data_IF_123723004614
#
_entry.id   IF_123723004614
#
_cell.length_a   1.000
_cell.length_b   1.000
_cell.length_c   1.000
_cell.angle_alpha   90.00
_cell.angle_beta   90.00
_cell.angle_gamma   90.00
#
_symmetry.space_group_name_H-M   'P 1'
#
loop_
_entity.id
_entity.type
_entity.pdbx_description
1 polymer ?
#
# COMPACT_ATOMS: atom_id res chain seq x y z
N UNK A 1 5.05 18.88 8.30
CA UNK A 1 5.72 17.61 7.55
C UNK A 1 6.43 18.55 6.24
N UNK A 2 7.75 18.32 6.03
CA UNK A 2 8.86 18.76 5.13
C UNK A 2 8.47 17.79 4.15
N UNK A 3 8.11 16.17 4.58
CA UNK A 3 8.38 15.48 3.34
C UNK A 3 6.93 14.92 3.20
N UNK A 4 5.88 15.64 3.07
CA UNK A 4 4.54 15.47 3.18
C UNK A 4 3.85 16.11 1.72
N UNK A 5 3.27 15.61 0.84
CA UNK A 5 2.43 16.77 -0.45
C UNK A 5 0.94 15.56 -0.30
N UNK A 6 -0.24 17.06 -0.37
CA UNK A 6 -1.16 16.40 0.18
C UNK A 6 -1.99 16.10 -1.76
N UNK A 7 -3.00 15.21 -1.89
CA UNK A 7 -3.74 15.21 -2.79
C UNK A 7 -3.83 16.48 -3.37
N UNK A 8 -3.88 16.91 -4.91
CA UNK A 8 -3.34 15.93 -5.56
C UNK A 8 -2.10 16.65 -5.87
N UNK A 9 -0.77 16.87 -5.34
CA UNK A 9 0.38 16.81 -5.76
C UNK A 9 0.33 17.56 -6.43
N UNK A 10 -0.11 18.83 -7.00
CA UNK A 10 0.18 18.98 -8.34
C UNK A 10 2.17 19.63 -8.30
N UNK A 11 2.41 20.53 -7.40
CA UNK A 11 3.43 20.97 -7.34
C UNK A 11 4.63 19.98 -7.65
N UNK A 12 4.23 18.82 -6.47
CA UNK A 12 5.55 17.40 -6.89
C UNK A 12 5.11 17.53 -7.99
N UNK A 13 3.90 16.83 -8.81
CA UNK A 13 4.48 15.87 -10.04
C UNK A 13 5.07 17.52 -11.21
N UNK A 14 4.79 18.81 -10.94
CA UNK A 14 5.34 19.26 -11.78
C UNK A 14 6.87 19.52 -11.82
N UNK A 15 7.13 18.96 -10.67
CA UNK A 15 8.66 19.13 -10.07
C UNK A 15 9.82 18.05 -11.03
N UNK A 16 9.15 16.90 -11.27
CA UNK A 16 9.77 15.88 -11.16
C UNK A 16 9.09 15.40 -12.42
N UNK A 17 10.16 14.33 -13.38
CA UNK A 17 9.77 13.81 -14.21
C UNK A 17 9.55 12.50 -14.39
N UNK A 18 9.80 12.17 -13.32
CA UNK A 18 9.82 10.79 -12.52
C UNK A 18 9.93 10.15 -10.81
N UNK A 19 9.40 9.48 -10.31
CA UNK A 19 9.62 9.09 -8.90
C UNK A 19 9.78 7.57 -9.36
N UNK A 20 10.16 7.19 -7.79
CA UNK A 20 10.02 5.99 -7.62
C UNK A 20 8.89 6.05 -6.10
N UNK A 21 7.65 5.33 -6.80
CA UNK A 21 6.64 4.68 -5.52
C UNK A 21 6.68 3.39 -5.28
N UNK A 22 6.70 3.17 -3.40
CA UNK A 22 6.88 2.14 -2.83
C UNK A 22 5.25 1.53 -2.51
N UNK A 23 5.11 0.40 -3.12
CA UNK A 23 3.41 0.00 -3.33
C UNK A 23 3.73 -1.03 -2.58
N UNK A 24 2.40 -0.94 -1.62
CA UNK A 24 2.53 -1.96 -0.12
C UNK A 24 1.02 -3.15 -0.32
N UNK A 25 -0.09 -2.49 -0.68
CA UNK A 25 -1.15 -2.88 -0.68
C UNK A 25 -1.20 -3.83 -2.66
N UNK A 26 -2.28 -3.51 -2.90
CA UNK A 26 -2.54 -4.05 -4.39
C UNK A 26 -1.09 -3.99 -5.12
N UNK A 27 -0.69 -2.74 -5.31
CA UNK A 27 0.15 -2.67 -6.28
C UNK A 27 1.86 -3.47 -5.83
N UNK A 28 1.95 -4.39 -4.82
CA UNK A 28 2.40 -5.66 -5.16
C UNK A 28 2.06 -6.68 -6.06
N UNK A 29 0.88 -6.67 -6.08
CA UNK A 29 0.76 -7.55 -7.85
C UNK A 29 0.39 -6.90 -8.71
N UNK A 30 1.53 -7.40 -10.15
CA UNK A 30 1.89 -6.65 -10.99
C UNK A 30 0.30 -6.43 -11.80
N UNK A 31 -0.65 -7.51 -11.98
CA UNK A 31 -1.98 -7.63 -12.82
C UNK A 31 -2.44 -6.35 -12.38
N UNK A 32 -2.77 -5.90 -11.06
CA UNK A 32 -3.43 -4.71 -10.65
C UNK A 32 -3.10 -3.22 -10.84
N UNK A 33 -1.58 -3.37 -11.11
CA UNK A 33 -0.75 -2.41 -11.73
C UNK A 33 -0.28 -1.70 -12.99
N UNK A 34 -0.50 -2.86 -13.66
CA UNK A 34 0.12 -2.82 -14.96
C UNK A 34 -1.08 -1.78 -16.11
N UNK A 35 -2.27 -1.51 -15.56
CA UNK A 35 -3.15 -0.46 -16.15
C UNK A 35 -3.09 0.79 -15.76
N UNK A 36 -2.21 0.94 -14.62
CA UNK A 36 -1.77 2.49 -14.15
C UNK A 36 -0.56 2.99 -14.19
N UNK A 37 0.19 2.25 -14.05
CA UNK A 37 1.77 2.49 -14.56
C UNK A 37 2.31 1.52 -15.80
N UNK A 38 2.40 2.01 -16.94
CA UNK A 38 3.05 1.25 -18.03
C UNK A 38 4.47 0.71 -18.25
N UNK A 39 4.81 2.20 -17.79
CA UNK A 39 6.47 1.71 -17.33
C UNK A 39 7.34 0.89 -16.37
N UNK A 40 6.22 0.44 -15.79
CA UNK A 40 7.24 -0.56 -14.38
C UNK A 40 6.96 -2.09 -14.82
N UNK A 41 7.59 -2.75 -15.59
CA UNK A 41 7.06 -4.09 -16.00
C UNK A 41 8.25 -5.01 -14.77
N UNK A 42 8.70 -4.15 -14.09
CA UNK A 42 10.15 -4.67 -12.98
C UNK A 42 9.73 -4.58 -11.96
N UNK A 43 8.94 -5.22 -10.91
CA UNK A 43 8.98 -5.62 -9.32
C UNK A 43 10.29 -5.42 -8.99
N UNK A 44 10.87 -4.76 -7.85
CA UNK A 44 11.99 -4.13 -7.32
C UNK A 44 11.45 -4.46 -5.80
N UNK A 45 11.64 -5.40 -5.40
CA UNK A 45 11.25 -6.05 -3.94
C UNK A 45 12.30 -4.56 -2.93
N UNK A 46 11.86 -4.32 -1.98
CA UNK A 46 12.42 -3.41 -0.59
C UNK A 46 11.48 -3.55 0.04
N UNK A 47 12.39 -3.08 1.47
CA UNK A 47 12.05 -2.65 2.63
C UNK A 47 11.61 -1.29 2.89
N UNK A 48 10.91 -0.72 3.00
CA UNK A 48 10.54 0.75 3.69
C UNK A 48 11.07 0.74 5.13
N UNK A 49 11.49 1.97 5.56
CA UNK A 49 11.71 2.52 7.30
C UNK A 49 10.75 3.63 7.38
N UNK A 50 10.24 3.28 8.68
CA UNK A 50 9.40 4.39 9.27
C UNK A 50 8.06 4.33 9.18
N UNK A 51 7.67 3.00 8.61
CA UNK A 51 6.28 3.23 8.28
C UNK A 51 5.84 1.72 8.69
N UNK A 52 4.45 1.55 8.92
CA UNK A 52 3.85 0.52 9.39
C UNK A 52 2.28 -0.14 8.21
N UNK A 53 2.29 -0.68 7.79
CA UNK A 53 1.28 -1.37 6.82
C UNK A 53 0.25 -1.74 7.99
N UNK A 54 -0.69 -1.39 7.66
CA UNK A 54 -2.05 -1.46 7.94
C UNK A 54 -3.50 -1.77 7.37
N UNK A 55 -4.50 -2.31 7.81
CA UNK A 55 -6.21 -3.19 7.01
C UNK A 55 -6.80 -2.27 7.90
N UNK A 56 -6.67 -0.87 7.29
CA UNK A 56 -7.63 0.37 7.93
C UNK A 56 -7.99 1.34 7.28
N UNK A 57 -8.05 1.33 5.87
CA UNK A 57 -8.30 1.93 4.92
C UNK A 57 -10.07 1.42 3.99
N UNK A 58 -10.63 2.61 4.52
CA UNK A 58 -12.00 2.41 4.20
C UNK A 58 -12.13 3.05 2.78
N UNK A 59 -12.30 1.89 1.55
CA UNK A 59 -12.24 2.48 0.04
C UNK A 59 -14.16 3.61 0.21
N UNK A 60 -13.95 4.40 -1.37
CA UNK A 60 -15.54 4.78 -0.79
C UNK A 60 -16.19 3.82 -1.82
N UNK A 61 -17.40 4.14 -2.03
CA UNK A 61 -18.29 3.40 -2.47
C UNK A 61 -18.12 2.70 -4.07
N UNK A 62 -17.57 3.87 -4.56
CA UNK A 62 -16.96 3.35 -6.11
C UNK A 62 -15.81 2.57 -6.46
N UNK A 63 -14.97 2.21 -5.19
CA UNK A 63 -13.96 1.56 -5.00
C UNK A 63 -14.16 0.14 -4.21
N UNK A 64 -15.36 0.26 -3.39
CA UNK A 64 -16.05 -1.16 -2.62
C UNK A 64 -16.91 -1.53 -4.14
N UNK A 65 -17.55 -1.09 -5.24
CA UNK A 65 -18.00 -1.93 -5.77
C UNK A 65 -17.35 -2.40 -6.79
N UNK A 66 -15.91 -2.29 -6.99
CA UNK A 66 -14.78 -3.05 -7.95
C UNK A 66 -15.30 -5.01 -7.48
N UNK A 67 -14.97 -5.68 -8.72
CA UNK A 67 -15.28 -7.10 -8.23
C UNK A 67 -14.03 -7.39 -7.76
N UNK A 68 -12.68 -7.19 -7.30
CA UNK A 68 -11.99 -7.49 -6.41
C UNK A 68 -12.23 -7.27 -4.45
N UNK A 69 -13.02 -6.56 -4.65
CA UNK A 69 -13.75 -5.94 -2.82
C UNK A 69 -15.27 -6.99 -3.10
N UNK A 70 -15.53 -7.50 -3.74
CA UNK A 70 -17.17 -8.24 -3.83
C UNK A 70 -16.32 -9.59 -2.64
N UNK A 71 -17.05 -9.43 -1.72
CA UNK A 71 -17.19 -10.82 -0.37
C UNK A 71 -18.58 -11.16 -0.72
N UNK A 72 -19.20 -12.41 -0.93
CA UNK A 72 -21.14 -12.37 -0.60
C UNK A 72 -20.60 -13.46 0.77
N UNK A 73 -19.47 -13.37 1.73
CA UNK A 73 -19.74 -14.40 2.69
C UNK A 73 -19.51 -13.34 3.83
N UNK A 74 -19.16 -12.29 3.38
CA UNK A 74 -18.98 -11.28 4.47
C UNK A 74 -19.56 -10.11 4.22
N UNK A 75 -19.97 -8.93 5.49
CA UNK A 75 -20.82 -7.99 5.58
C UNK A 75 -20.09 -6.58 5.28
N UNK A 76 -20.33 -5.47 5.86
CA UNK A 76 -20.15 -4.34 5.80
C UNK A 76 -18.62 -3.71 6.44
N UNK A 77 -18.59 -4.80 7.86
CA UNK A 77 -17.58 -4.58 8.83
C UNK A 77 -15.86 -5.45 8.14
N UNK A 78 -16.14 -5.89 6.82
CA UNK A 78 -14.95 -6.19 5.90
C UNK A 78 -14.78 -5.37 4.61
N UNK A 79 -14.45 -4.19 5.14
CA UNK A 79 -13.92 -3.50 3.45
C UNK A 79 -12.96 -3.11 3.98
N UNK A 80 -12.02 -3.00 5.24
CA UNK A 80 -10.55 -2.70 5.13
C UNK A 80 -9.49 -3.16 4.37
N UNK A 81 -8.89 -1.75 3.67
CA UNK A 81 -7.88 -2.17 2.84
C UNK A 81 -6.67 -1.36 3.27
N UNK A 82 -5.34 -2.14 2.36
CA UNK A 82 -4.10 -1.64 3.12
C UNK A 82 -4.01 -0.07 3.20
N UNK A 83 -3.56 0.46 4.09
CA UNK A 83 -2.70 1.64 4.09
C UNK A 83 -1.86 1.53 4.65
N UNK A 84 -0.80 3.17 4.88
CA UNK A 84 0.69 2.94 5.14
C UNK A 84 0.52 4.17 6.00
N UNK A 85 0.64 3.65 7.17
CA UNK A 85 0.79 5.02 8.44
C UNK A 85 2.24 5.42 8.40
N UNK A 86 2.51 6.69 8.15
CA UNK A 86 4.62 6.95 8.17
C UNK A 86 4.39 7.56 9.55
N UNK A 87 4.99 6.68 9.95
CA UNK A 87 5.81 6.75 11.72
C UNK A 87 7.50 7.64 12.18
N UNK A 88 7.74 7.13 10.97
CA UNK A 88 9.40 7.83 11.30
C UNK A 88 10.00 7.43 11.87
N UNK A 89 9.77 5.81 12.78
CA UNK A 89 10.43 5.21 13.75
C UNK A 89 11.55 4.31 12.94
N UNK A 90 12.51 4.04 13.22
CA UNK A 90 13.33 2.92 12.38
C UNK A 90 12.59 1.35 12.36
N UNK A 91 12.39 1.14 13.85
CA UNK A 91 11.89 -0.27 13.73
C UNK A 91 10.64 -0.51 13.02
N UNK A 92 9.77 0.39 12.75
CA UNK A 92 8.58 0.15 11.85
C UNK A 92 9.12 0.29 10.60
N UNK A 93 8.83 -0.78 10.55
CA UNK A 93 9.13 -1.55 8.72
C UNK A 93 7.93 -2.28 8.06
N UNK A 94 8.17 -2.15 6.78
CA UNK A 94 7.09 -2.64 5.54
C UNK A 94 8.10 -3.24 4.73
N UNK A 95 7.68 -4.33 4.17
CA UNK A 95 8.33 -4.81 2.66
C UNK A 95 7.46 -4.60 1.60
N UNK A 96 7.50 -4.19 0.55
CA UNK A 96 6.65 -3.73 -0.71
C UNK A 96 7.67 -4.06 -2.24
N UNK A 97 7.02 -2.81 -2.87
CA UNK A 97 7.97 -3.15 -4.45
C UNK A 97 8.23 -1.16 -4.73
N UNK A 98 9.03 -1.62 -5.22
CA UNK A 98 9.26 0.02 -6.13
C UNK A 98 8.49 -0.26 -7.67
N UNK A 99 7.92 1.09 -8.06
CA UNK A 99 7.54 0.97 -9.15
C UNK A 99 7.70 2.59 -9.80
N UNK A 100 8.37 2.56 -11.00
CA UNK A 100 8.84 4.19 -11.24
C UNK A 100 7.58 4.63 -11.83
N UNK A 101 7.11 6.02 -11.66
CA UNK A 101 5.92 6.33 -12.00
C UNK A 101 6.49 7.52 -13.14
N UNK A 102 5.95 7.29 -14.46
CA UNK A 102 6.41 8.35 -15.40
C UNK A 102 5.47 9.30 -15.45
N UNK A 103 6.11 11.01 -15.64
CA UNK A 103 5.15 11.81 -16.03
C UNK A 103 4.15 11.29 -17.25
N UNK A 104 4.17 10.21 -18.13
CA UNK A 104 3.40 10.44 -19.19
C UNK A 104 1.95 9.57 -18.25
N UNK A 105 1.73 9.06 -16.67
CA UNK A 105 1.57 8.12 -16.07
C UNK A 105 0.85 8.96 -14.68
N UNK A 106 0.93 10.52 -14.60
CA UNK A 106 0.86 11.04 -13.51
C UNK A 106 -0.99 11.15 -13.75
N UNK A 107 -1.23 11.79 -14.78
CA UNK A 107 -2.67 12.00 -14.90
C UNK A 107 -3.73 10.52 -14.75
N UNK A 108 -3.22 9.35 -15.09
CA UNK A 108 -3.80 7.91 -14.47
C UNK A 108 -3.82 7.69 -12.90
N UNK A 109 -2.54 7.97 -12.69
CA UNK A 109 -2.41 7.50 -11.43
C UNK A 109 -2.73 8.75 -10.45
N UNK A 110 -2.98 9.53 -10.50
CA UNK A 110 -3.87 10.92 -9.80
C UNK A 110 -5.15 10.69 -9.82
N UNK A 111 -5.65 9.92 -11.29
CA UNK A 111 -7.19 9.68 -10.82
C UNK A 111 -7.27 8.54 -10.06
N UNK A 112 -6.39 7.65 -9.81
CA UNK A 112 -6.33 6.67 -9.27
C UNK A 112 -6.38 6.58 -7.31
N UNK A 113 -5.69 7.65 -7.30
CA UNK A 113 -5.14 7.05 -5.88
C UNK A 113 -5.80 8.52 -4.91
N UNK A 114 -6.53 8.67 -5.18
CA UNK A 114 -7.87 10.33 -5.02
C UNK A 114 -7.76 10.03 -3.51
N UNK A 115 -7.86 11.28 -2.70
CA UNK A 115 -7.51 11.53 -1.11
C UNK A 115 -6.05 11.34 -0.44
N UNK A 116 -5.39 10.40 -0.99
CA UNK A 116 -4.48 9.90 -0.64
C UNK A 116 -3.15 11.47 -0.41
N UNK A 117 -1.97 11.20 0.28
CA UNK A 117 -1.21 11.58 0.51
C UNK A 117 -0.11 11.10 -0.39
N UNK A 118 1.42 11.75 -0.59
CA UNK A 118 2.32 11.20 -1.16
C UNK A 118 3.42 11.34 0.08
N UNK A 119 3.93 10.60 0.70
CA UNK A 119 4.88 10.71 1.97
C UNK A 119 6.02 10.03 1.03
N UNK A 120 7.55 11.32 1.26
CA UNK A 120 8.73 10.83 1.12
C UNK A 120 9.68 10.05 2.22
N UNK A 121 10.00 8.52 1.33
CA UNK A 121 10.64 7.54 2.40
C UNK A 121 11.45 6.92 1.80
N UNK A 122 12.20 6.34 2.89
CA UNK A 122 13.55 5.86 2.48
C UNK A 122 13.58 4.12 2.34
N UNK A 123 14.13 3.04 1.37
CA UNK A 123 13.53 2.41 0.76
C UNK A 123 15.11 1.54 0.69
N UNK A 124 15.16 -0.05 1.07
CA UNK A 124 16.41 -0.35 1.05
C UNK A 124 15.95 -2.19 0.11
N UNK A 125 16.76 -2.07 -0.73
CA UNK A 125 16.73 -3.50 -1.57
C UNK A 125 16.53 -4.71 -0.59
N UNK A 126 15.47 -5.14 -0.74
CA UNK A 126 14.92 -6.50 0.23
C UNK A 126 15.88 -7.68 0.66
N UNK A 127 16.94 -8.32 -0.26
CA UNK A 127 17.33 -9.22 -0.40
C UNK A 127 19.20 -8.47 -0.25
N UNK A 128 19.39 -7.12 0.07
CA UNK A 128 20.82 -6.62 0.77
C UNK A 128 20.28 -5.17 1.07
N UNK A 129 20.04 -5.59 2.69
CA UNK A 129 19.32 -4.14 3.65
C UNK A 129 21.11 -3.33 4.21
N UNK A 130 21.79 -3.78 4.01
CA UNK A 130 23.03 -3.17 3.66
C UNK A 130 23.39 -2.22 2.52
N UNK A 131 22.70 -2.16 1.77
CA UNK A 131 23.31 -1.07 0.46
C UNK A 131 22.74 0.38 0.76
N UNK A 132 23.18 1.17 -0.52
CA UNK A 132 22.03 2.62 -0.28
C UNK A 132 20.48 2.47 0.37
N UNK A 133 20.32 3.61 0.37
CA UNK A 133 18.81 3.75 0.58
C UNK A 133 18.76 4.39 -0.45
N UNK A 134 17.25 4.27 -0.89
CA UNK A 134 16.73 4.39 -2.47
C UNK A 134 15.70 5.47 -2.10
N UNK A 135 15.58 6.67 -2.37
CA UNK A 135 14.74 7.45 -2.54
C UNK A 135 13.57 7.17 -2.98
N UNK A 136 12.00 7.09 -2.22
CA UNK A 136 11.31 6.71 -2.82
C UNK A 136 9.85 7.54 -2.25
N UNK A 137 8.05 7.31 -2.91
CA UNK A 137 7.68 7.99 -2.08
C UNK A 137 6.64 6.80 -1.72
N UNK A 138 5.89 7.03 -0.70
CA UNK A 138 4.32 6.38 -1.02
C UNK A 138 3.15 7.02 -0.28
N UNK A 139 2.16 6.22 -1.04
CA UNK A 139 0.74 6.58 -0.02
C UNK A 139 0.51 7.03 0.84
N UNK A 140 -0.07 7.81 1.53
CA UNK A 140 -0.49 7.56 3.14
C UNK A 140 -1.92 7.83 3.14
N UNK A 141 -2.87 7.21 3.56
CA UNK A 141 -4.57 8.18 4.00
C UNK A 141 -4.48 8.73 5.05
N UNK A 142 -5.41 10.06 5.18
CA UNK A 142 -5.08 11.03 5.85
C UNK A 142 -6.63 10.05 6.92
N UNK A 143 -7.05 10.77 7.82
CA UNK A 143 -7.71 10.48 9.12
C UNK A 143 -9.21 10.65 7.85
N UNK A 144 -9.48 12.03 7.19
CA UNK A 144 -10.41 12.62 6.65
C UNK A 144 -10.21 13.34 5.24
N UNK A 145 -10.98 12.91 4.30
CA UNK A 145 -10.68 13.65 3.07
C UNK A 145 -12.35 13.95 2.02
N UNK A 146 -12.33 15.12 2.23
CA UNK A 146 -13.61 15.95 1.87
C UNK A 146 -14.62 15.66 2.53
N UNK A 147 -14.56 15.45 4.29
CA UNK A 147 -15.93 15.06 5.04
C UNK A 147 -16.10 13.29 5.37
N UNK A 148 -15.20 12.48 4.54
CA UNK A 148 -15.40 11.29 4.66
C UNK A 148 -13.95 10.82 5.44
N UNK A 149 -14.20 9.58 6.50
CA UNK A 149 -13.62 9.51 7.24
C UNK A 149 -12.98 8.38 6.13
N UNK A 150 -11.60 7.95 6.02
CA UNK A 150 -10.72 6.97 4.52
C UNK A 150 -9.88 6.28 5.89
N UNK A 151 -10.10 6.24 7.35
CA UNK A 151 -9.33 5.34 8.32
C UNK A 151 -9.98 5.14 9.36
N UNK A 152 -10.46 3.77 9.23
CA UNK A 152 -11.58 3.12 9.96
C UNK A 152 -11.06 1.97 10.88
N UNK A 153 -10.32 2.09 12.09
CA UNK A 153 -9.75 1.13 12.67
C UNK A 153 -10.64 0.13 13.34
N UNK A 154 -11.75 -0.20 12.88
CA UNK A 154 -12.92 -0.84 13.85
C UNK A 154 -13.25 -1.76 12.53
N UNK A 155 -12.92 -1.49 11.05
CA UNK A 155 -12.82 -2.57 9.89
C UNK A 155 -12.01 -3.46 9.74
N UNK A 156 -12.59 -4.88 9.74
CA UNK A 156 -11.89 -5.87 8.93
C UNK A 156 -11.23 -6.15 7.73
N UNK A 157 -10.27 -7.13 7.60
CA UNK A 157 -9.69 -7.59 6.10
C UNK A 157 -10.71 -7.56 4.75
N UNK A 158 -10.68 -7.20 3.75
CA UNK A 158 -11.63 -7.32 2.69
C UNK A 158 -11.06 -8.80 2.64
N UNK A 159 -11.36 -9.84 2.50
CA UNK A 159 -10.53 -11.11 2.11
C UNK A 159 -10.50 -11.35 0.72
N UNK A 160 -11.69 -11.25 -0.12
CA UNK A 160 -11.04 -11.76 -1.62
C UNK A 160 -9.66 -10.27 -1.78
N UNK A 161 -9.81 -8.98 -1.75
CA UNK A 161 -9.04 -8.07 -1.49
C UNK A 161 -7.34 -8.33 -1.10
N UNK A 162 -7.48 -8.60 0.13
CA UNK A 162 -6.50 -9.36 0.89
C UNK A 162 -5.73 -10.52 0.51
N UNK A 163 -6.21 -11.62 -0.07
CA UNK A 163 -5.69 -12.85 -0.73
C UNK A 163 -4.84 -12.13 -2.16
N UNK A 164 -5.64 -11.39 -2.99
CA UNK A 164 -4.67 -10.79 -3.81
C UNK A 164 -3.31 -10.02 -3.66
N UNK A 165 -3.63 -9.73 -2.78
CA UNK A 165 -2.21 -9.04 -2.12
C UNK A 165 -1.19 -9.76 -1.53
N UNK A 166 -1.34 -11.07 -0.47
CA UNK A 166 -1.21 -11.78 -0.42
C UNK A 166 -0.66 -13.15 -1.33
N UNK A 167 -0.94 -13.06 -2.39
CA UNK A 167 -0.62 -13.99 -3.28
C UNK A 167 0.38 -13.24 -4.21
N UNK A 168 0.40 -11.89 -4.24
CA UNK A 168 1.23 -10.86 -4.72
C UNK A 168 2.79 -10.87 -4.13
N UNK A 169 2.76 -11.16 -2.29
CA UNK A 169 3.74 -11.67 -1.47
C UNK A 169 4.39 -12.38 -2.29
N UNK A 170 3.59 -13.59 -2.08
CA UNK A 170 3.76 -14.68 -2.70
C UNK A 170 4.84 -15.26 -3.87
N UNK A 171 4.49 -14.13 -4.72
CA UNK A 171 5.02 -14.70 -6.12
C UNK A 171 6.39 -13.84 -6.13
N UNK A 172 6.40 -13.37 -4.97
CA UNK A 172 8.18 -12.56 -5.48
C UNK A 172 8.99 -13.56 -4.90
N UNK A 173 8.55 -13.95 -2.94
CA UNK A 173 9.60 -14.56 -2.90
C UNK A 173 8.85 -15.20 -1.62
N UNK A 174 9.14 -16.70 -0.75
CA UNK A 174 8.71 -16.98 0.07
C UNK A 174 9.21 -16.47 1.50
N UNK A 175 10.26 -15.88 1.49
CA UNK A 175 10.83 -14.72 2.43
C UNK A 175 10.34 -13.55 2.22
N UNK A 176 9.97 -13.11 1.30
CA UNK A 176 8.98 -11.88 0.96
C UNK A 176 7.86 -11.83 1.42
N UNK A 177 7.29 -13.18 1.58
CA UNK A 177 5.64 -13.45 1.62
C UNK A 177 5.88 -13.52 3.93
N UNK A 178 6.97 -13.97 4.10
CA UNK A 178 7.02 -14.04 5.58
C UNK A 178 7.26 -13.10 6.41
N UNK A 179 8.27 -12.15 6.15
CA UNK A 179 8.46 -10.58 6.11
C UNK A 179 6.72 -10.04 5.96
N UNK A 180 6.43 -9.99 5.17
CA UNK A 180 4.82 -9.33 4.94
C UNK A 180 3.78 -9.51 5.68
N UNK A 181 3.75 -11.06 6.30
CA UNK A 181 2.73 -11.34 6.92
C UNK A 181 3.23 -10.82 9.00
N UNK A 182 4.69 -11.05 9.42
CA UNK A 182 4.93 -10.00 9.90
C UNK A 182 5.14 -8.75 9.99
N UNK A 183 5.21 -8.35 9.38
CA UNK A 183 4.91 -6.40 9.28
C UNK A 183 3.49 -5.95 8.80
N UNK A 184 2.57 -6.78 8.55
CA UNK A 184 1.23 -6.27 8.64
C UNK A 184 0.53 -6.52 9.76
N UNK A 185 -0.68 -5.01 9.82
CA UNK A 185 -1.18 -5.42 10.81
C UNK A 185 -3.03 -5.25 10.88
N UNK A 186 -3.88 -5.63 11.41
CA UNK A 186 -5.14 -5.05 11.25
C UNK A 186 -5.31 -3.48 12.17
N UNK A 187 -6.09 -2.81 12.10
CA UNK A 187 -6.66 -1.48 12.50
C UNK A 187 -6.45 -1.38 14.23
N UNK A 188 -7.02 -2.59 14.72
CA UNK A 188 -6.90 -2.56 16.44
C UNK A 188 -5.12 -2.83 16.54
N UNK A 189 -4.25 -3.31 15.87
CA UNK A 189 -2.85 -3.63 16.18
C UNK A 189 -2.32 -4.71 16.28
N UNK A 190 -3.55 -5.92 15.74
CA UNK A 190 -3.47 -7.22 16.09
C UNK A 190 -2.66 -7.29 14.62
N UNK A 191 -1.93 -8.53 14.53
CA UNK A 191 -0.90 -8.94 13.70
C UNK A 191 -1.70 -9.61 12.41
N UNK A 192 -1.80 -9.87 10.76
CA UNK A 192 -2.64 -10.21 9.92
C UNK A 192 -2.43 -11.83 10.05
N UNK A 193 -1.02 -12.64 10.72
CA UNK A 193 -1.05 -13.97 10.66
C UNK A 193 -1.82 -14.37 11.87
N UNK A 194 -1.89 -13.86 13.44
CA UNK A 194 -2.76 -13.83 13.55
C UNK A 194 -4.38 -14.34 13.33
N UNK A 195 -4.51 -13.31 13.03
CA UNK A 195 -6.01 -12.78 12.01
C UNK A 195 -6.52 -14.31 11.28
N UNK A 196 -5.30 -14.37 9.98
CA UNK A 196 -5.60 -15.07 8.81
C UNK A 196 -5.61 -16.92 9.75
N UNK A 197 -4.67 -17.24 10.51
CA UNK A 197 -5.16 -18.39 11.56
C UNK A 197 -6.80 -18.40 12.47
N UNK A 198 -7.39 -17.21 13.00
CA UNK A 198 -8.68 -16.92 13.65
C UNK A 198 -9.76 -17.09 12.52
N UNK A 199 -9.62 -16.87 11.31
CA UNK A 199 -10.49 -16.73 10.19
C UNK A 199 -10.29 -18.30 9.28
N UNK A 200 -9.11 -19.04 9.54
CA UNK A 200 -9.41 -20.26 8.93
C UNK A 200 -8.76 -20.38 7.46
N UNK A 201 -8.37 -18.91 7.25
CA UNK A 201 -7.84 -18.85 5.60
C UNK A 201 -6.68 -19.60 5.18
N UNK A 202 -5.68 -19.58 6.11
CA UNK A 202 -4.77 -20.59 5.47
C UNK A 202 -4.02 -21.38 6.47
#
# INVERSE_FOLDING_TARGET
MKDTYLYPWKDFLRSKDEFNLFGYGSLINQFSSQKDIKGSLQLVPVTAIGVKRILNYDPDENVRSRPIYHDPDRGEPYFGAFNVQYTGLDHDRANGVLRRVQKSDYANFTAREIGYSLVRIECFPFDRPEAKSIEAYTLVAPEVYNGRQLVNNDLLPNVPYYKICRDGAKAISAAFLQQWLDTSFLGDGRSVRQWEKDEGLF
#
